data_IF_704797577584
#
_entry.id   IF_704797577584
#
_cell.length_a   1.000
_cell.length_b   1.000
_cell.length_c   1.000
_cell.angle_alpha   90.00
_cell.angle_beta   90.00
_cell.angle_gamma   90.00
#
_symmetry.space_group_name_H-M   'P 1'
#
loop_
_entity.id
_entity.type
_entity.pdbx_description
1 polymer ?
#
# COMPACT_ATOMS: atom_id res chain seq x y z
N UNK A 1 -54.21 2.04 -14.55
CA UNK A 1 -53.26 1.97 -14.93
C UNK A 1 -52.71 2.54 -15.55
N UNK A 2 -52.13 3.61 -15.06
CA UNK A 2 -51.36 4.81 -15.37
C UNK A 2 -50.25 4.78 -16.45
N UNK A 3 -50.40 4.48 -18.07
CA UNK A 3 -49.07 4.46 -18.55
C UNK A 3 -47.91 5.61 -18.40
N UNK A 4 -46.83 4.74 -17.61
CA UNK A 4 -45.86 5.64 -17.99
C UNK A 4 -44.78 6.11 -19.09
N UNK A 5 -45.39 7.77 -19.27
CA UNK A 5 -44.47 8.20 -20.77
C UNK A 5 -43.50 7.56 -20.90
N UNK A 6 -42.91 7.21 -21.83
CA UNK A 6 -40.89 6.66 -21.89
C UNK A 6 -40.44 7.96 -21.79
N UNK A 7 -39.89 7.90 -21.26
CA UNK A 7 -38.75 9.43 -21.07
C UNK A 7 -37.98 9.42 -22.47
N UNK A 8 -37.93 10.01 -23.00
CA UNK A 8 -37.31 10.11 -24.29
C UNK A 8 -35.83 10.40 -24.67
N UNK A 9 -35.14 9.78 -25.20
CA UNK A 9 -33.69 9.56 -25.09
C UNK A 9 -32.93 10.82 -25.51
N UNK A 10 -32.08 11.27 -25.39
CA UNK A 10 -31.50 12.54 -26.44
C UNK A 10 -29.98 12.10 -27.11
N UNK A 11 -29.98 12.43 -28.29
CA UNK A 11 -28.95 12.65 -28.98
C UNK A 11 -27.43 13.23 -27.83
N UNK A 12 -26.14 12.27 -27.75
CA UNK A 12 -25.18 12.33 -26.89
C UNK A 12 -24.43 13.35 -27.81
N UNK A 13 -24.64 13.70 -29.35
CA UNK A 13 -24.10 15.07 -30.13
C UNK A 13 -24.03 15.96 -29.19
N UNK A 14 -22.48 16.27 -29.02
CA UNK A 14 -22.53 18.04 -28.86
C UNK A 14 -22.98 18.63 -29.28
N UNK A 15 -23.26 19.22 -30.32
CA UNK A 15 -24.10 20.43 -30.86
C UNK A 15 -25.26 19.84 -31.36
N UNK A 16 -26.10 18.91 -31.01
CA UNK A 16 -27.47 18.00 -31.48
C UNK A 16 -28.49 17.67 -30.28
N UNK A 17 -29.27 19.11 -30.46
CA UNK A 17 -30.76 18.79 -29.87
C UNK A 17 -31.92 17.85 -29.98
N UNK A 18 -31.33 16.94 -31.21
CA UNK A 18 -32.19 15.81 -31.62
C UNK A 18 -32.47 15.12 -30.59
N UNK A 19 -33.89 14.08 -30.70
CA UNK A 19 -33.88 12.88 -30.29
C UNK A 19 -33.25 11.53 -30.73
N UNK A 20 -32.92 10.96 -29.50
CA UNK A 20 -31.68 9.31 -29.82
C UNK A 20 -32.81 8.94 -30.74
N UNK A 21 -31.67 8.37 -31.99
CA UNK A 21 -32.38 6.99 -32.83
C UNK A 21 -32.31 5.92 -31.67
N UNK A 22 -32.38 4.88 -32.94
CA UNK A 22 -31.66 3.43 -32.36
C UNK A 22 -30.58 3.09 -32.19
N UNK A 23 -29.59 4.12 -33.30
CA UNK A 23 -27.78 3.94 -33.38
C UNK A 23 -27.20 3.97 -32.02
N UNK A 24 -26.66 3.56 -31.51
CA UNK A 24 -25.45 3.45 -30.42
C UNK A 24 -24.32 2.90 -30.66
N UNK A 25 -23.35 3.51 -30.46
CA UNK A 25 -21.63 3.49 -30.45
C UNK A 25 -21.60 1.83 -30.11
N UNK A 26 -20.79 1.12 -30.80
CA UNK A 26 -20.31 -0.08 -30.85
C UNK A 26 -18.90 -0.13 -29.82
N UNK A 27 -18.23 0.83 -29.91
CA UNK A 27 -17.49 0.65 -28.99
C UNK A 27 -17.92 0.56 -27.44
N UNK A 28 -19.23 1.70 -27.14
CA UNK A 28 -19.58 2.09 -25.90
C UNK A 28 -20.34 0.87 -25.70
N UNK A 29 -21.35 -0.43 -25.97
CA UNK A 29 -21.85 -1.29 -26.40
C UNK A 29 -20.69 -2.11 -25.89
N UNK A 30 -19.72 -2.68 -26.54
CA UNK A 30 -17.95 -2.97 -26.05
C UNK A 30 -17.50 -2.90 -24.71
N UNK A 31 -17.60 -1.60 -24.04
CA UNK A 31 -17.34 -1.18 -22.95
C UNK A 31 -18.60 -1.49 -21.59
N UNK A 32 -19.48 -1.39 -22.00
CA UNK A 32 -20.84 -1.30 -21.15
C UNK A 32 -21.25 0.07 -21.04
N UNK A 33 -20.44 1.13 -21.70
CA UNK A 33 -20.92 2.49 -21.38
C UNK A 33 -22.17 2.51 -21.75
N UNK A 34 -23.70 3.10 -20.57
CA UNK A 34 -25.03 3.22 -21.12
C UNK A 34 -25.52 4.04 -21.81
N UNK A 35 -26.30 4.59 -22.69
CA UNK A 35 -27.16 5.91 -22.92
C UNK A 35 -26.64 6.15 -24.55
N UNK A 36 -25.45 5.64 -24.96
CA UNK A 36 -24.61 6.31 -25.79
C UNK A 36 -25.35 6.40 -27.24
N UNK A 37 -26.31 7.09 -27.29
CA UNK A 37 -27.35 7.03 -28.52
C UNK A 37 -27.14 8.52 -29.75
N UNK A 38 -26.94 8.63 -30.78
CA UNK A 38 -27.14 9.22 -32.01
C UNK A 38 -28.66 9.05 -32.42
N UNK A 39 -28.91 10.39 -32.92
CA UNK A 39 -29.96 10.66 -34.01
C UNK A 39 -29.66 9.93 -35.35
N UNK A 40 -28.66 9.69 -35.57
CA UNK A 40 -28.22 9.28 -37.38
C UNK A 40 -26.72 8.86 -37.43
N UNK A 41 -26.38 8.51 -38.67
CA UNK A 41 -24.97 7.53 -38.58
C UNK A 41 -24.17 8.93 -39.12
N UNK A 42 -24.95 10.24 -39.54
CA UNK A 42 -24.01 11.60 -40.26
C UNK A 42 -23.65 12.39 -38.52
N UNK A 43 -24.52 12.41 -37.65
CA UNK A 43 -24.67 13.07 -36.38
C UNK A 43 -23.12 12.14 -35.45
N UNK A 44 -23.37 10.81 -35.26
CA UNK A 44 -22.47 10.03 -34.59
C UNK A 44 -20.94 10.57 -35.46
N UNK A 45 -21.07 10.18 -37.07
CA UNK A 45 -19.36 10.57 -37.67
C UNK A 45 -18.87 12.02 -37.36
N UNK A 46 -20.10 12.83 -37.28
CA UNK A 46 -19.58 14.56 -37.02
C UNK A 46 -18.86 14.52 -35.73
N UNK A 47 -19.86 13.70 -34.47
CA UNK A 47 -19.28 13.85 -32.99
C UNK A 47 -17.86 12.64 -32.60
N UNK A 48 -17.51 11.88 -33.74
CA UNK A 48 -16.73 10.89 -33.66
C UNK A 48 -15.41 11.59 -32.89
N UNK A 49 -14.81 12.36 -32.98
CA UNK A 49 -13.45 12.89 -32.83
C UNK A 49 -13.51 13.47 -31.36
N UNK A 50 -14.72 14.06 -30.73
CA UNK A 50 -15.19 14.29 -29.44
C UNK A 50 -15.50 12.69 -28.76
N UNK A 51 -16.61 11.76 -29.37
CA UNK A 51 -17.03 11.34 -28.51
C UNK A 51 -15.77 10.32 -28.10
N UNK A 52 -15.15 9.85 -28.74
CA UNK A 52 -14.38 8.83 -28.65
C UNK A 52 -13.14 9.02 -27.63
N UNK A 53 -13.15 9.98 -27.33
CA UNK A 53 -12.87 10.34 -25.63
C UNK A 53 -13.44 9.93 -24.42
N UNK A 54 -14.09 9.33 -24.76
CA UNK A 54 -15.27 8.97 -23.72
C UNK A 54 -14.90 7.05 -23.63
N UNK A 55 -14.41 7.11 -24.77
CA UNK A 55 -13.90 5.81 -25.06
C UNK A 55 -12.66 5.20 -24.42
N UNK A 56 -12.27 6.29 -23.38
CA UNK A 56 -10.93 5.94 -23.12
C UNK A 56 -11.00 4.53 -21.41
N UNK A 57 -11.88 3.83 -21.15
CA UNK A 57 -11.58 2.88 -20.29
C UNK A 57 -11.57 1.75 -21.01
N UNK A 58 -10.94 1.68 -21.19
CA UNK A 58 -10.06 0.28 -21.57
C UNK A 58 -8.70 0.04 -20.90
N UNK A 59 -9.00 -0.70 -19.26
CA UNK A 59 -7.80 -0.51 -18.84
C UNK A 59 -7.15 -1.61 -19.02
N UNK A 60 -6.02 -1.03 -19.38
CA UNK A 60 -4.72 -1.88 -19.76
C UNK A 60 -3.41 -2.15 -18.93
N UNK A 61 -2.05 -2.70 -19.71
CA UNK A 61 -1.22 -3.23 -18.57
C UNK A 61 -0.49 -2.75 -19.55
N UNK A 62 0.30 -1.54 -19.19
CA UNK A 62 1.48 -0.57 -20.05
C UNK A 62 2.72 -1.57 -20.18
N UNK A 63 2.87 -3.02 -19.37
CA UNK A 63 4.41 -3.40 -19.24
C UNK A 63 3.83 -5.29 -20.29
N UNK A 64 2.83 -5.21 -21.38
CA UNK A 64 2.41 -6.09 -21.56
C UNK A 64 3.38 -7.44 -21.84
N UNK A 65 4.70 -7.22 -22.20
CA UNK A 65 5.97 -8.60 -22.53
C UNK A 65 6.61 -8.46 -20.90
N UNK A 66 6.48 -8.09 -20.21
CA UNK A 66 7.45 -8.07 -19.25
C UNK A 66 7.12 -9.63 -18.01
N UNK A 67 8.17 -10.33 -18.33
CA UNK A 67 8.00 -11.53 -17.63
C UNK A 67 7.47 -11.49 -15.68
N UNK A 68 6.48 -11.30 -15.63
CA UNK A 68 6.10 -11.09 -14.28
C UNK A 68 6.03 -12.03 -13.65
N UNK A 69 6.09 -12.42 -12.37
CA UNK A 69 6.45 -13.45 -11.54
C UNK A 69 5.28 -14.01 -11.25
N UNK A 70 4.27 -13.39 -10.94
CA UNK A 70 2.99 -14.06 -10.26
C UNK A 70 1.67 -13.50 -11.35
N UNK A 71 0.59 -13.89 -10.91
CA UNK A 71 -0.68 -13.25 -11.89
C UNK A 71 -1.00 -11.95 -11.85
N UNK A 72 -0.58 -11.30 -10.48
CA UNK A 72 -1.07 -9.73 -10.43
C UNK A 72 -0.31 -9.03 -11.75
N UNK A 73 -0.90 -8.23 -12.13
CA UNK A 73 -0.61 -7.06 -13.79
C UNK A 73 -1.22 -5.72 -12.90
N UNK A 74 -0.18 -4.68 -13.65
CA UNK A 74 -1.03 -3.36 -12.80
C UNK A 74 -1.87 -3.05 -14.00
N UNK A 75 -3.18 -2.13 -13.66
CA UNK A 75 -4.75 -1.95 -14.34
C UNK A 75 -4.23 -0.25 -14.39
N UNK A 76 -4.14 0.06 -15.85
CA UNK A 76 -3.87 1.28 -16.08
C UNK A 76 -4.81 2.23 -16.87
N UNK A 77 -5.22 3.17 -17.22
CA UNK A 77 -4.16 4.42 -16.64
C UNK A 77 -4.73 4.62 -15.32
N UNK A 78 -3.46 5.08 -14.47
CA UNK A 78 -3.87 5.73 -13.29
C UNK A 78 -4.61 6.99 -12.70
N UNK A 79 -5.02 7.11 -12.16
CA UNK A 79 -6.12 8.31 -11.89
C UNK A 79 -5.04 9.59 -11.70
N UNK A 80 -5.54 10.45 -12.19
CA UNK A 80 -4.12 11.67 -11.84
C UNK A 80 -3.87 12.13 -10.80
N UNK A 81 -2.66 13.02 -10.01
CA UNK A 81 -2.20 13.06 -9.39
C UNK A 81 -2.99 14.01 -8.40
N UNK A 82 -3.46 13.25 -7.66
CA UNK A 82 -3.84 14.44 -6.39
C UNK A 82 -3.38 15.36 -5.65
N UNK A 83 -4.57 16.44 -5.89
CA UNK A 83 -3.88 18.10 -5.27
C UNK A 83 -4.02 18.29 -3.91
N UNK A 84 -3.21 18.69 -3.37
CA UNK A 84 -3.75 18.97 -1.85
C UNK A 84 -3.65 20.83 -1.53
N UNK A 85 -4.86 21.09 -0.88
CA UNK A 85 -4.83 22.41 -0.34
C UNK A 85 -3.59 23.22 -0.47
N UNK A 86 -3.12 24.37 -0.54
CA UNK A 86 -1.94 25.53 -0.37
C UNK A 86 -1.59 25.65 1.40
N UNK A 87 -2.67 25.47 2.21
CA UNK A 87 -2.35 25.66 3.40
C UNK A 87 -1.29 24.48 4.11
N UNK A 88 -1.41 23.31 3.37
CA UNK A 88 -0.69 22.13 4.40
C UNK A 88 1.02 22.72 4.16
N UNK A 89 1.46 22.12 5.00
CA UNK A 89 3.27 21.80 4.98
C UNK A 89 3.66 20.86 3.98
N UNK A 90 4.64 21.24 3.30
CA UNK A 90 4.78 20.05 2.59
C UNK A 90 6.74 19.80 3.01
N UNK A 91 6.74 18.69 2.51
CA UNK A 91 8.25 18.24 2.57
C UNK A 91 9.01 18.64 1.21
N UNK A 92 10.29 19.04 1.66
CA UNK A 92 11.06 19.52 0.49
C UNK A 92 11.19 18.92 -0.83
N UNK A 93 10.88 17.79 -0.86
CA UNK A 93 10.67 17.10 -2.32
C UNK A 93 9.36 16.62 -3.20
N UNK A 94 8.34 17.40 -2.19
CA UNK A 94 6.89 17.37 -2.62
C UNK A 94 6.30 18.34 -3.76
N UNK A 95 7.17 19.04 -4.51
CA UNK A 95 7.23 20.10 -5.51
C UNK A 95 8.03 19.41 -6.89
N UNK A 96 9.36 18.67 -6.75
CA UNK A 96 9.98 18.04 -7.53
C UNK A 96 10.73 16.84 -7.15
N UNK A 97 10.28 15.81 -6.40
CA UNK A 97 10.02 14.61 -6.17
C UNK A 97 11.65 14.22 -5.89
N UNK A 98 12.76 15.25 -5.38
CA UNK A 98 14.34 15.02 -5.15
C UNK A 98 14.27 15.39 -3.41
N UNK A 99 14.25 14.63 -2.41
CA UNK A 99 14.47 14.36 -1.13
C UNK A 99 15.93 15.21 -0.72
N UNK A 100 15.83 16.39 -0.92
CA UNK A 100 17.19 17.45 -0.91
C UNK A 100 17.82 16.98 0.83
N UNK A 101 17.05 17.74 1.59
CA UNK A 101 17.25 17.54 2.95
C UNK A 101 18.14 16.08 3.44
N UNK A 102 17.61 15.01 2.91
CA UNK A 102 18.13 13.64 3.19
C UNK A 102 19.11 12.75 2.35
N UNK A 103 19.55 13.83 1.32
CA UNK A 103 20.85 13.86 0.19
C UNK A 103 22.22 14.21 1.16
N UNK A 104 22.14 15.57 1.42
CA UNK A 104 22.66 16.43 2.32
C UNK A 104 23.37 15.94 3.79
N UNK A 105 22.40 14.59 4.56
CA UNK A 105 22.46 14.55 5.81
C UNK A 105 23.92 13.39 5.60
N UNK A 106 24.68 13.03 6.47
CA UNK A 106 25.69 11.89 6.48
C UNK A 106 25.42 10.53 6.38
N UNK A 107 25.41 9.60 5.70
CA UNK A 107 24.66 8.26 5.62
C UNK A 107 25.11 7.66 7.00
N UNK A 108 25.51 8.17 7.96
CA UNK A 108 25.77 7.72 9.44
C UNK A 108 25.53 9.15 10.68
N UNK A 109 25.03 9.81 10.29
CA UNK A 109 24.08 10.46 11.44
C UNK A 109 23.11 9.77 11.88
N UNK A 110 22.96 9.88 13.00
CA UNK A 110 21.53 9.33 14.09
C UNK A 110 21.24 10.24 14.88
N UNK A 111 20.07 11.14 14.54
CA UNK A 111 19.20 12.19 15.73
C UNK A 111 19.05 10.87 16.56
N UNK A 112 19.27 12.10 18.20
CA UNK A 112 18.47 11.90 18.99
C UNK A 112 17.58 13.00 19.42
N UNK A 113 16.36 13.03 19.46
CA UNK A 113 15.31 13.97 19.47
C UNK A 113 15.66 14.67 21.00
N UNK A 114 15.41 16.01 20.84
CA UNK A 114 14.92 16.51 22.08
C UNK A 114 13.44 15.79 22.11
N UNK A 115 12.98 16.86 23.53
CA UNK A 115 11.48 16.81 23.77
C UNK A 115 10.38 17.12 23.04
N UNK A 116 10.53 17.99 22.35
CA UNK A 116 9.94 18.95 21.05
C UNK A 116 10.26 17.95 20.04
N UNK A 117 10.90 17.70 19.28
CA UNK A 117 11.07 16.55 18.55
C UNK A 117 9.98 15.36 18.68
N UNK A 118 10.48 14.45 20.06
CA UNK A 118 9.89 13.27 20.51
C UNK A 118 7.90 13.47 20.17
N UNK A 119 7.57 15.02 20.88
CA UNK A 119 6.04 15.39 21.07
C UNK A 119 5.54 15.43 19.27
N UNK A 120 6.19 15.93 18.60
CA UNK A 120 6.04 15.62 17.45
C UNK A 120 6.17 14.88 16.59
N UNK A 121 7.01 13.91 17.12
CA UNK A 121 7.00 12.49 16.56
C UNK A 121 5.12 11.52 16.61
N UNK A 122 5.35 11.69 18.32
CA UNK A 122 3.99 11.22 18.90
C UNK A 122 2.78 11.58 18.32
N UNK A 123 2.34 12.83 17.60
CA UNK A 123 1.26 13.83 17.18
C UNK A 123 1.44 12.83 15.89
N UNK A 124 2.34 12.82 14.81
CA UNK A 124 2.10 12.30 13.46
C UNK A 124 2.13 10.96 13.22
N UNK A 125 3.05 10.61 14.41
CA UNK A 125 2.45 8.95 14.95
C UNK A 125 1.18 8.32 14.70
N UNK A 126 0.31 9.10 15.56
CA UNK A 126 -0.93 8.48 16.13
C UNK A 126 -1.71 9.16 15.12
N UNK A 127 -1.45 10.47 14.29
CA UNK A 127 -2.17 10.57 13.13
C UNK A 127 -2.37 9.67 12.00
N UNK A 128 -0.87 9.10 11.88
CA UNK A 128 -0.75 8.39 10.74
C UNK A 128 -1.90 6.59 11.09
N UNK A 129 -1.52 6.70 12.47
CA UNK A 129 -1.82 5.65 12.85
C UNK A 129 -3.37 5.28 12.52
N UNK A 130 -4.34 6.62 12.72
CA UNK A 130 -5.60 6.93 12.01
C UNK A 130 -6.02 6.74 10.96
N UNK A 131 -4.92 6.85 10.01
CA UNK A 131 -5.20 7.23 8.66
C UNK A 131 -4.89 5.54 7.90
N UNK A 132 -4.01 4.86 8.86
CA UNK A 132 -4.18 3.41 8.24
C UNK A 132 -5.17 2.81 8.66
N UNK A 133 -5.89 2.93 9.76
CA UNK A 133 -7.41 2.23 10.61
C UNK A 133 -8.04 2.86 9.54
N UNK A 134 -8.47 4.30 8.95
CA UNK A 134 -9.32 4.63 8.05
C UNK A 134 -9.32 3.85 6.88
N UNK A 135 -8.37 3.88 5.98
CA UNK A 135 -7.92 2.88 4.76
C UNK A 135 -8.18 1.58 5.08
N UNK A 136 -7.58 0.75 6.31
CA UNK A 136 -7.96 -0.79 6.44
C UNK A 136 -9.75 -0.82 6.62
N UNK A 137 -10.08 0.02 6.97
CA UNK A 137 -11.57 0.00 7.08
C UNK A 137 -12.30 -0.46 5.75
N UNK A 138 -12.14 0.65 5.17
CA UNK A 138 -12.51 0.55 3.20
C UNK A 138 -11.40 -0.51 2.32
N UNK A 139 -10.55 -1.10 2.88
CA UNK A 139 -10.22 -2.87 2.06
C UNK A 139 -11.06 -3.81 2.14
N UNK A 140 -12.24 -4.11 1.37
CA UNK A 140 -12.92 -5.30 1.35
C UNK A 140 -13.29 -5.47 0.15
N UNK A 141 -13.74 -6.60 -0.61
CA UNK A 141 -13.54 -7.12 -1.88
C UNK A 141 -14.43 -6.35 -2.48
N UNK A 142 -14.62 -6.05 -3.87
CA UNK A 142 -14.98 -5.19 -4.68
C UNK A 142 -14.38 -3.28 -4.93
N UNK A 143 -13.74 -3.27 -3.70
CA UNK A 143 -13.00 -1.75 -3.79
C UNK A 143 -11.58 -1.83 -4.58
N UNK A 144 -11.14 -1.12 -5.06
CA UNK A 144 -10.04 -0.99 -6.16
C UNK A 144 -8.67 -0.33 -5.37
N UNK A 145 -7.49 -0.36 -5.21
CA UNK A 145 -6.86 0.28 -4.55
C UNK A 145 -5.99 1.79 -4.27
N UNK A 146 -7.17 2.03 -6.03
CA UNK A 146 -6.71 3.86 -6.20
C UNK A 146 -8.29 4.53 -5.20
N UNK A 147 -8.99 3.84 -5.07
CA UNK A 147 -10.08 4.13 -4.05
C UNK A 147 -9.39 4.33 -2.56
N UNK A 148 -8.55 3.20 -1.93
CA UNK A 148 -8.24 3.34 -0.90
C UNK A 148 -7.01 4.56 -0.92
N UNK A 149 -6.17 4.36 -1.75
CA UNK A 149 -5.30 5.93 -2.17
C UNK A 149 -6.13 7.54 -1.61
N UNK A 150 -7.80 7.11 -2.45
CA UNK A 150 -8.20 8.19 -2.14
C UNK A 150 -8.40 8.46 -0.49
N UNK A 151 -9.20 7.56 -0.04
CA UNK A 151 -9.42 7.76 1.23
C UNK A 151 -8.28 7.69 1.96
N UNK A 152 -7.39 7.83 1.63
CA UNK A 152 -6.06 7.60 2.50
C UNK A 152 -5.39 9.46 2.26
N UNK A 153 -5.73 9.60 0.76
CA UNK A 153 -5.10 11.41 0.40
C UNK A 153 -6.33 12.19 1.59
N UNK A 154 -7.18 12.31 1.55
CA UNK A 154 -8.44 12.44 1.89
C UNK A 154 -8.04 12.72 3.71
N UNK A 155 -7.98 11.57 4.06
CA UNK A 155 -7.51 11.40 5.58
C UNK A 155 -6.77 12.27 5.69
N UNK A 156 -5.70 12.29 5.27
CA UNK A 156 -4.01 13.29 5.22
C UNK A 156 -4.66 14.59 5.55
N UNK A 157 -5.19 15.20 4.59
CA UNK A 157 -5.67 16.32 4.31
C UNK A 157 -6.94 16.98 5.54
N UNK A 158 -7.67 15.78 5.86
CA UNK A 158 -8.38 16.36 6.96
C UNK A 158 -7.59 16.08 8.28
N UNK A 159 -6.33 15.69 8.64
CA UNK A 159 -5.35 15.85 9.60
C UNK A 159 -4.71 17.24 9.35
N UNK A 160 -4.81 17.99 8.60
CA UNK A 160 -3.59 19.20 7.80
C UNK A 160 -2.40 18.58 7.96
N UNK A 161 -2.12 17.06 6.97
CA UNK A 161 -1.12 16.43 7.30
C UNK A 161 -0.55 16.06 5.31
N UNK A 162 0.27 16.30 5.20
CA UNK A 162 0.90 15.43 3.51
C UNK A 162 1.13 14.36 3.82
N UNK A 163 0.53 13.78 2.96
CA UNK A 163 1.26 11.93 2.82
C UNK A 163 2.60 12.21 2.10
N UNK A 164 3.14 11.37 2.92
CA UNK A 164 5.06 11.48 2.82
C UNK A 164 5.24 10.68 1.11
N UNK A 165 4.59 9.82 0.89
CA UNK A 165 4.72 8.92 -0.57
C UNK A 165 4.45 10.11 -2.05
N UNK A 166 3.74 10.99 -1.62
CA UNK A 166 3.71 11.43 -2.92
C UNK A 166 4.38 12.13 -3.49
N UNK A 167 4.66 11.95 -4.57
CA UNK A 167 5.87 12.81 -5.28
C UNK A 167 7.39 12.42 -4.51
N UNK A 168 7.56 11.51 -3.26
CA UNK A 168 8.89 10.87 -2.88
C UNK A 168 9.26 10.51 -3.94
N UNK A 169 10.80 10.76 -4.47
CA UNK A 169 11.16 10.22 -5.64
C UNK A 169 10.53 10.07 -6.81
N UNK A 170 9.25 10.67 -6.52
CA UNK A 170 8.27 10.86 -7.80
C UNK A 170 7.06 9.41 -8.09
N UNK A 171 7.07 8.92 -6.67
CA UNK A 171 5.85 8.13 -6.64
C UNK A 171 4.76 8.68 -6.71
N UNK A 172 3.89 8.18 -7.60
CA UNK A 172 2.89 8.77 -8.10
C UNK A 172 1.86 8.91 -7.13
N UNK A 173 1.57 8.59 -5.89
CA UNK A 173 0.52 7.92 -5.32
C UNK A 173 0.90 8.53 -3.27
N UNK A 174 -0.07 8.64 -2.82
CA UNK A 174 -0.01 9.12 -1.28
C UNK A 174 -0.24 7.96 -0.65
N UNK A 175 -0.05 6.63 -1.03
CA UNK A 175 0.30 5.35 -0.38
C UNK A 175 0.46 4.34 -0.82
N UNK A 176 1.28 2.95 -0.59
CA UNK A 176 1.57 2.11 -0.91
C UNK A 176 0.46 1.02 -0.91
N UNK A 177 0.23 0.39 -1.62
CA UNK A 177 -0.70 -0.90 -1.94
C UNK A 177 -0.27 -1.88 -2.19
N UNK A 178 0.21 -2.96 -1.57
CA UNK A 178 1.18 -4.38 -2.23
C UNK A 178 0.54 -5.33 -1.67
N UNK A 179 -0.29 -6.16 -2.85
CA UNK A 179 -1.14 -7.28 -2.64
C UNK A 179 -0.25 -8.53 -2.95
N UNK A 180 -0.68 -9.76 -2.57
CA UNK A 180 -0.66 -11.05 -2.85
C UNK A 180 1.15 -11.00 -2.80
N UNK A 181 1.67 -11.38 -4.05
CA UNK A 181 3.39 -11.30 -4.37
C UNK A 181 4.34 -10.19 -4.30
N UNK A 182 3.01 -8.96 -4.41
CA UNK A 182 4.15 -7.88 -4.30
C UNK A 182 4.48 -7.63 -2.65
N UNK A 183 5.93 -7.52 -2.79
CA UNK A 183 6.35 -7.24 -1.42
C UNK A 183 6.50 -5.67 -0.48
N UNK A 184 6.66 -4.90 -1.25
CA UNK A 184 6.27 -3.49 -1.02
C UNK A 184 6.25 -2.28 -2.38
N UNK A 185 6.07 -1.14 -1.96
CA UNK A 185 5.91 -0.48 -3.26
C UNK A 185 4.93 -0.54 -4.15
N UNK A 186 3.90 -1.00 -3.83
CA UNK A 186 2.59 -0.97 -5.12
C UNK A 186 2.22 -0.54 -4.97
N UNK A 187 1.85 0.36 -6.17
CA UNK A 187 1.21 1.72 -6.86
C UNK A 187 0.04 1.14 -6.52
N UNK A 188 -1.11 2.04 -5.70
CA UNK A 188 -2.58 2.34 -6.54
C UNK A 188 -3.40 2.14 -7.68
N UNK A 189 -3.58 1.70 -7.83
CA UNK A 189 -4.17 1.55 -9.43
C UNK A 189 -5.74 1.18 -9.39
N UNK A 190 -6.25 0.66 -10.69
CA UNK A 190 -7.89 0.25 -10.93
C UNK A 190 -7.85 -1.34 -10.58
N UNK A 191 -6.76 -2.08 -10.06
CA UNK A 191 -7.42 -3.33 -10.10
C UNK A 191 -8.08 -3.31 -8.58
N UNK A 192 -9.20 -3.87 -8.76
CA UNK A 192 -10.17 -4.36 -7.83
C UNK A 192 -9.79 -5.39 -6.94
N UNK A 193 -9.78 -5.47 -5.77
CA UNK A 193 -9.65 -6.17 -4.87
C UNK A 193 -11.02 -7.83 -4.85
N UNK A 194 -10.06 -8.59 -4.59
CA UNK A 194 -10.93 -9.81 -4.22
C UNK A 194 -11.15 -10.90 -3.03
N UNK A 195 -11.80 -11.14 -3.02
CA UNK A 195 -11.98 -12.47 -1.72
C UNK A 195 -11.00 -13.64 -1.86
N UNK A 196 -10.00 -13.62 -1.07
CA UNK A 196 -8.46 -14.24 -0.97
C UNK A 196 -7.53 -13.72 -1.27
N UNK A 197 -7.69 -12.19 -1.74
CA UNK A 197 -6.45 -11.39 -1.67
C UNK A 197 -5.55 -11.04 0.34
N UNK A 198 -4.58 -10.95 0.18
CA UNK A 198 -3.83 -10.50 1.31
C UNK A 198 -3.73 -8.68 0.92
N UNK A 199 -3.23 -7.73 1.19
CA UNK A 199 -3.03 -6.83 1.33
C UNK A 199 -2.61 -5.89 1.78
N UNK A 200 -1.09 -5.34 2.00
CA UNK A 200 -0.54 -4.47 2.84
C UNK A 200 -0.71 -3.33 2.39
N UNK A 201 -1.68 -2.36 3.60
CA UNK A 201 -1.20 -0.90 3.24
C UNK A 201 -0.33 0.09 3.68
N UNK A 202 0.39 0.71 3.17
CA UNK A 202 1.72 1.47 3.85
C UNK A 202 1.58 2.84 4.10
N UNK A 203 1.16 3.56 5.27
CA UNK A 203 1.05 4.85 5.41
C UNK A 203 2.15 5.78 6.06
N UNK A 204 2.07 6.82 5.25
CA UNK A 204 3.25 8.01 5.81
C UNK A 204 2.83 9.29 5.91
N UNK A 205 2.96 9.46 7.09
CA UNK A 205 1.93 11.21 6.64
C UNK A 205 3.10 11.95 7.53
N UNK A 206 3.19 13.40 6.63
CA UNK A 206 4.24 14.28 7.27
C UNK A 206 3.09 15.46 7.95
N UNK A 207 3.69 16.00 9.25
CA UNK A 207 3.13 17.14 9.84
C UNK A 207 3.52 17.30 10.64
N UNK A 208 4.05 18.86 11.01
CA UNK A 208 4.26 19.79 12.22
C UNK A 208 5.93 19.54 11.65
N UNK A 209 6.32 19.51 10.52
CA UNK A 209 7.88 18.72 10.64
C UNK A 209 8.18 17.77 10.14
N UNK A 210 7.60 16.57 11.15
CA UNK A 210 8.06 15.33 10.74
C UNK A 210 7.75 14.22 9.74
N UNK A 211 7.95 13.10 9.72
CA UNK A 211 7.00 11.91 9.31
C UNK A 211 6.76 10.65 10.29
N UNK A 212 5.46 10.34 10.49
CA UNK A 212 5.01 9.06 10.97
C UNK A 212 4.80 7.58 10.06
N UNK A 213 5.35 6.57 10.15
CA UNK A 213 5.03 5.44 9.40
C UNK A 213 5.17 4.36 9.68
N UNK A 214 4.24 3.36 9.23
CA UNK A 214 2.95 2.08 9.36
C UNK A 214 2.74 1.56 8.18
N UNK A 215 2.88 0.07 8.47
CA UNK A 215 2.01 -0.71 7.33
C UNK A 215 1.30 -2.10 8.41
N UNK A 216 0.12 -2.49 7.76
CA UNK A 216 -0.08 -3.56 8.12
C UNK A 216 -0.53 -4.47 7.20
N UNK A 217 -0.67 -5.89 7.17
CA UNK A 217 -1.37 -6.57 5.97
C UNK A 217 -2.58 -6.87 6.29
N UNK A 218 -3.91 -7.29 5.23
CA UNK A 218 -5.10 -7.12 5.54
C UNK A 218 -5.29 -8.15 4.82
N UNK A 219 -6.38 -9.68 5.34
CA UNK A 219 -7.32 -10.67 4.83
C UNK A 219 -8.20 -9.50 4.06
N UNK A 220 -8.05 -9.62 2.83
CA UNK A 220 -9.66 -9.38 1.99
C UNK A 220 -10.38 -10.60 1.57
N UNK A 221 -11.57 -10.34 2.22
CA UNK A 221 -12.65 -11.07 2.55
C UNK A 221 -12.36 -12.71 3.30
N UNK A 222 -13.16 -14.39 3.48
CA UNK A 222 -13.44 -14.68 4.38
C UNK A 222 -12.03 -16.12 3.91
N UNK A 223 -12.04 -15.92 2.27
CA UNK A 223 -11.06 -16.45 1.58
C UNK A 223 -9.66 -16.29 1.84
N UNK A 224 -9.08 -15.54 1.98
CA UNK A 224 -8.08 -15.43 2.26
C UNK A 224 -7.89 -15.47 4.09
N UNK A 225 -8.98 -15.30 4.94
CA UNK A 225 -8.68 -15.27 6.34
C UNK A 225 -8.48 -16.94 6.44
N UNK A 226 -9.27 -18.05 5.93
CA UNK A 226 -9.32 -18.91 5.57
C UNK A 226 -8.15 -20.08 4.54
N UNK A 227 -7.30 -19.23 4.26
CA UNK A 227 -6.21 -19.90 3.17
C UNK A 227 -5.01 -20.15 4.24
N UNK A 228 -4.68 -21.49 4.74
CA UNK A 228 -3.30 -21.47 5.27
C UNK A 228 -2.35 -20.66 5.07
N UNK A 229 -1.83 -20.41 3.97
CA UNK A 229 -0.67 -20.27 3.47
C UNK A 229 -0.70 -18.39 3.79
N UNK A 230 -1.43 -18.22 3.37
CA UNK A 230 -2.22 -16.38 3.73
C UNK A 230 -1.77 -16.13 5.31
N UNK A 231 -2.75 -17.19 5.89
CA UNK A 231 -2.54 -16.57 7.52
C UNK A 231 -1.19 -17.23 7.78
N UNK A 232 -0.11 -18.16 7.39
CA UNK A 232 1.36 -17.91 7.72
C UNK A 232 1.99 -17.26 7.33
N UNK A 233 2.29 -17.26 5.82
CA UNK A 233 3.25 -15.82 5.95
C UNK A 233 2.54 -14.16 6.82
N UNK A 234 1.24 -14.01 6.85
CA UNK A 234 0.68 -12.69 7.89
C UNK A 234 0.96 -12.73 9.12
N UNK A 235 1.08 -13.98 9.67
CA UNK A 235 0.98 -14.13 11.44
C UNK A 235 2.69 -14.13 11.55
N UNK A 236 3.37 -15.19 10.18
CA UNK A 236 5.15 -15.12 10.47
C UNK A 236 5.59 -13.34 10.56
N UNK A 237 4.95 -12.38 9.92
CA UNK A 237 5.02 -11.06 9.70
C UNK A 237 5.32 -10.55 10.71
N UNK A 238 3.86 -10.50 11.49
CA UNK A 238 3.22 -10.08 12.24
C UNK A 238 4.07 -9.93 14.04
N UNK A 239 4.83 -11.85 14.15
CA UNK A 239 5.07 -12.20 15.03
C UNK A 239 6.92 -11.53 15.11
N UNK A 240 6.99 -11.69 13.82
CA UNK A 240 8.51 -11.30 13.14
C UNK A 240 8.59 -9.58 14.21
N UNK A 241 8.18 -9.00 14.03
CA UNK A 241 7.64 -7.39 14.14
C UNK A 241 7.58 -7.77 15.67
N UNK A 242 7.16 -8.07 16.34
CA UNK A 242 6.62 -8.06 17.64
C UNK A 242 7.80 -8.87 18.74
N UNK A 243 8.54 -9.38 17.86
CA UNK A 243 10.20 -10.20 18.39
C UNK A 243 10.85 -9.27 18.35
N UNK A 244 11.13 -8.87 17.14
CA UNK A 244 12.07 -7.56 17.56
C UNK A 244 12.13 -6.47 18.47
N UNK A 245 10.55 -5.97 18.25
CA UNK A 245 9.85 -4.39 19.31
C UNK A 245 10.27 -5.26 20.55
N UNK A 246 10.13 -6.38 20.64
CA UNK A 246 10.27 -6.26 22.23
C UNK A 246 12.12 -7.09 22.65
N UNK A 247 12.62 -6.70 21.87
CA UNK A 247 14.26 -6.13 22.23
C UNK A 247 14.65 -5.12 21.82
N UNK A 248 13.38 -4.08 21.84
CA UNK A 248 14.78 -2.53 21.67
C UNK A 248 14.45 -2.01 22.66
N UNK A 249 15.71 -1.72 23.26
CA UNK A 249 16.32 -0.96 24.54
C UNK A 249 17.42 -0.27 24.27
N UNK A 250 17.94 0.86 24.88
CA UNK A 250 19.21 1.09 24.72
C UNK A 250 20.61 0.14 24.83
N UNK A 251 21.37 0.11 24.05
CA UNK A 251 22.64 -1.02 23.59
C UNK A 251 22.26 -1.78 22.98
N UNK A 252 21.21 -2.15 22.55
CA UNK A 252 21.16 -3.02 21.86
C UNK A 252 21.51 -2.95 20.54
N UNK A 253 22.03 -3.91 19.61
CA UNK A 253 22.86 -3.81 17.95
C UNK A 253 21.94 -3.85 17.08
N UNK A 254 21.82 -2.99 15.90
CA UNK A 254 20.84 -2.65 15.17
C UNK A 254 20.92 -4.25 14.43
N UNK A 255 22.12 -5.10 13.92
CA UNK A 255 22.05 -5.93 13.48
C UNK A 255 21.70 -7.20 14.19
N UNK A 256 21.57 -7.52 15.28
CA UNK A 256 20.42 -8.51 16.26
C UNK A 256 19.32 -8.70 15.76
N UNK A 257 18.39 -7.75 15.44
CA UNK A 257 16.79 -7.68 14.78
C UNK A 257 16.81 -8.51 14.12
N UNK A 258 17.54 -8.56 12.98
CA UNK A 258 17.41 -9.54 11.71
C UNK A 258 17.59 -11.20 12.22
N UNK A 259 18.47 -11.15 13.01
CA UNK A 259 18.50 -12.60 13.52
C UNK A 259 17.18 -13.22 14.39
N UNK A 260 16.88 -12.43 15.42
CA UNK A 260 15.30 -12.60 15.64
C UNK A 260 14.39 -12.73 14.21
N UNK A 261 14.15 -11.89 13.67
CA UNK A 261 13.65 -11.79 12.71
C UNK A 261 13.58 -13.14 12.19
N UNK A 262 14.63 -13.21 11.36
CA UNK A 262 14.82 -14.89 10.69
C UNK A 262 15.18 -16.10 10.70
N UNK A 263 15.37 -16.14 12.80
CA UNK A 263 14.79 -17.44 13.58
C UNK A 263 13.50 -17.55 13.18
N UNK A 264 12.55 -16.43 13.33
CA UNK A 264 11.07 -16.69 13.55
C UNK A 264 10.27 -17.34 11.84
N UNK A 265 10.72 -16.39 11.34
CA UNK A 265 10.11 -16.55 9.59
C UNK A 265 10.43 -17.89 9.32
N UNK A 266 11.71 -18.15 9.44
CA UNK A 266 12.06 -19.92 9.09
C UNK A 266 11.45 -20.78 9.99
N UNK A 267 11.05 -20.56 11.37
CA UNK A 267 10.34 -21.37 11.92
C UNK A 267 9.18 -21.63 11.20
N UNK A 268 8.16 -20.86 10.67
CA UNK A 268 7.14 -21.12 10.09
C UNK A 268 7.65 -21.40 8.45
N UNK A 269 8.63 -21.88 7.98
CA UNK A 269 8.68 -22.11 6.89
C UNK A 269 8.75 -21.31 5.21
N UNK A 270 8.70 -19.88 6.30
CA UNK A 270 8.76 -18.43 5.04
C UNK A 270 10.46 -18.03 5.32
N UNK A 271 10.85 -16.91 4.03
CA UNK A 271 12.15 -16.48 4.18
C UNK A 271 12.06 -14.81 4.21
N UNK A 272 13.03 -14.16 4.37
CA UNK A 272 13.00 -12.89 4.49
C UNK A 272 13.78 -12.27 3.71
N UNK A 273 13.16 -11.15 3.34
CA UNK A 273 13.40 -9.90 2.25
C UNK A 273 15.21 -9.20 2.61
N UNK A 274 15.54 -9.16 1.68
CA UNK A 274 17.19 -8.64 2.11
C UNK A 274 17.48 -6.92 1.16
N UNK A 275 16.88 -6.98 0.17
CA UNK A 275 16.68 -5.48 -0.62
C UNK A 275 16.17 -4.15 0.21
N UNK A 276 15.39 -4.49 1.20
CA UNK A 276 14.38 -3.45 2.03
C UNK A 276 15.11 -3.78 2.99
N UNK A 277 15.04 -2.42 3.73
CA UNK A 277 15.24 -2.29 5.20
C UNK A 277 14.72 -1.69 6.22
N UNK A 278 14.18 -1.34 7.46
CA UNK A 278 13.84 -0.29 8.35
C UNK A 278 14.77 0.77 8.23
N UNK A 279 14.47 2.05 8.47
CA UNK A 279 14.98 3.13 8.72
C UNK A 279 15.32 4.27 9.94
N UNK A 280 15.91 5.36 10.15
CA UNK A 280 15.64 6.29 10.55
C UNK A 280 14.45 7.09 10.56
N UNK A 281 13.71 7.49 10.93
CA UNK A 281 12.44 8.53 10.56
C UNK A 281 12.33 9.54 11.44
N UNK A 282 12.40 11.07 11.10
CA UNK A 282 12.35 12.31 12.15
C UNK A 282 11.51 13.50 10.91
N UNK A 283 12.45 14.18 11.04
CA UNK A 283 12.00 15.53 10.17
C UNK A 283 12.41 15.18 8.90
N UNK A 284 13.11 13.59 8.50
CA UNK A 284 13.69 13.47 7.39
C UNK A 284 12.71 11.76 7.30
N UNK A 285 11.56 11.86 6.21
CA UNK A 285 11.36 10.68 5.68
C UNK A 285 12.46 9.30 5.93
N UNK A 286 12.93 9.19 5.41
CA UNK A 286 14.01 8.17 5.47
C UNK A 286 15.85 8.81 5.56
N UNK A 287 16.15 8.21 7.07
CA UNK A 287 17.52 8.40 7.49
C UNK A 287 18.20 7.69 7.98
N UNK A 288 19.53 7.54 8.34
CA UNK A 288 20.21 6.89 9.69
C UNK A 288 19.68 6.41 10.73
N UNK A 289 19.26 5.04 11.28
CA UNK A 289 19.98 4.12 10.75
C UNK A 289 19.57 3.11 9.72
N UNK A 290 19.88 2.54 8.97
CA UNK A 290 19.37 1.10 8.73
C UNK A 290 19.25 0.24 9.35
N UNK A 291 17.74 -0.68 9.29
CA UNK A 291 17.84 -1.66 10.18
C UNK A 291 17.26 -2.83 9.43
N UNK A 292 18.59 -3.89 8.97
CA UNK A 292 17.61 -5.07 8.23
C UNK A 292 17.07 -6.02 8.77
N UNK A 293 16.13 -6.65 8.01
CA UNK A 293 15.41 -7.42 8.78
C UNK A 293 16.26 -9.23 8.97
N UNK A 294 17.67 -9.66 7.99
CA UNK A 294 18.22 -10.42 7.74
C UNK A 294 19.38 -11.08 8.84
N UNK A 295 19.40 -12.32 9.03
CA UNK A 295 20.58 -12.67 9.54
C UNK A 295 21.58 -12.04 9.15
N UNK A 296 22.62 -12.24 9.73
CA UNK A 296 24.10 -12.28 9.37
C UNK A 296 24.46 -10.56 8.72
N UNK A 297 23.82 -9.75 8.83
CA UNK A 297 23.88 -8.39 8.58
C UNK A 297 24.67 -7.80 8.79
N UNK A 298 25.51 -6.53 8.12
CA UNK A 298 26.31 -5.37 8.35
C UNK A 298 26.20 -4.38 9.19
N UNK A 299 24.91 -4.07 9.44
CA UNK A 299 24.37 -3.07 10.15
C UNK A 299 25.18 -2.61 11.33
N UNK A 300 25.64 -1.54 11.38
CA UNK A 300 26.59 -0.39 12.35
C UNK A 300 25.90 0.17 13.15
N UNK A 301 26.01 0.18 14.60
CA UNK A 301 25.18 1.25 15.55
C UNK A 301 24.36 0.07 16.73
N UNK A 302 24.03 1.28 17.52
CA UNK A 302 22.73 0.34 18.48
C UNK A 302 21.85 1.04 18.85
N UNK A 303 20.85 1.19 19.07
CA UNK A 303 19.80 1.99 20.16
C UNK A 303 20.22 2.95 21.13
N UNK A 304 19.91 3.85 21.16
CA UNK A 304 20.06 4.56 22.26
C UNK A 304 18.95 5.90 22.41
N UNK A 305 18.58 6.09 23.77
CA UNK A 305 17.60 6.87 24.10
C UNK A 305 17.25 8.14 23.32
N UNK A 306 15.91 7.97 22.69
CA UNK A 306 15.90 9.37 21.77
C UNK A 306 15.76 9.12 20.45
N UNK A 307 16.90 7.99 20.31
CA UNK A 307 16.54 7.45 18.74
C UNK A 307 15.30 7.20 18.07
N UNK A 308 14.32 7.49 16.94
CA UNK A 308 13.36 7.26 16.42
C UNK A 308 13.87 6.53 15.16
N UNK A 309 13.18 5.28 14.84
CA UNK A 309 13.48 4.36 13.63
C UNK A 309 12.98 3.60 13.68
N UNK A 310 11.93 2.95 12.19
CA UNK A 310 11.12 1.73 12.29
C UNK A 310 11.91 0.34 12.19
N UNK A 311 10.88 -0.57 12.33
CA UNK A 311 11.15 -2.14 11.86
C UNK A 311 10.10 -2.78 11.06
N UNK A 312 10.79 -3.16 9.44
CA UNK A 312 9.65 -3.20 9.03
C UNK A 312 9.58 -4.42 8.46
N UNK A 313 9.53 -5.50 8.94
CA UNK A 313 9.83 -7.08 8.24
C UNK A 313 8.99 -7.67 7.03
N UNK A 314 9.67 -7.66 5.75
CA UNK A 314 8.82 -8.00 4.83
C UNK A 314 9.37 -9.74 4.26
N UNK A 315 7.93 -10.57 4.82
CA UNK A 315 8.40 -11.89 5.04
C UNK A 315 7.72 -12.20 3.48
N UNK A 316 8.61 -13.31 3.22
CA UNK A 316 7.86 -14.03 1.85
C UNK A 316 7.56 -15.89 1.92
N UNK A 317 6.49 -15.83 1.62
CA UNK A 317 6.22 -17.34 1.88
C UNK A 317 6.90 -18.07 1.07
N UNK A 318 7.63 -17.98 -0.28
CA UNK A 318 8.80 -18.28 -0.86
C UNK A 318 10.32 -17.64 -0.52
N UNK A 319 10.95 -17.77 -1.53
CA UNK A 319 12.05 -17.04 -2.06
C UNK A 319 12.15 -15.38 -1.13
N UNK A 320 13.11 -15.22 -0.89
CA UNK A 320 13.47 -13.64 -0.33
C UNK A 320 14.03 -13.17 -1.76
N UNK A 321 14.61 -13.52 -2.63
CA UNK A 321 14.16 -12.64 -3.93
C UNK A 321 13.41 -11.85 -4.23
N UNK A 322 13.94 -10.83 -4.64
CA UNK A 322 12.61 -9.82 -5.51
C UNK A 322 12.47 -9.40 -7.08
N UNK A 323 11.84 -9.17 -7.41
CA UNK A 323 11.91 -8.27 -8.94
C UNK A 323 11.37 -7.07 -8.88
N UNK A 324 11.55 -5.98 -9.17
CA UNK A 324 11.32 -4.21 -9.31
C UNK A 324 10.44 -4.69 -10.77
N UNK A 325 9.04 -4.13 -10.70
CA UNK A 325 8.14 -3.85 -11.91
C UNK A 325 8.75 -2.76 -13.03
N UNK A 326 8.41 -2.37 -14.37
CA UNK A 326 8.79 -1.53 -15.11
C UNK A 326 8.47 0.28 -14.78
N UNK A 327 7.81 0.13 -13.33
CA UNK A 327 7.25 0.85 -12.72
C UNK A 327 8.18 1.93 -11.75
N UNK A 328 9.42 1.36 -11.84
CA UNK A 328 10.50 1.52 -10.92
C UNK A 328 10.15 1.65 -9.67
N UNK A 329 8.91 0.88 -9.15
CA UNK A 329 9.06 0.93 -7.58
C UNK A 329 8.35 -0.47 -7.01
N UNK A 330 7.11 -0.91 -7.92
CA UNK A 330 6.49 -2.49 -7.63
C UNK A 330 7.38 -3.30 -7.11
N UNK A 331 8.09 -3.89 -6.28
CA UNK A 331 8.71 -4.74 -5.71
C UNK A 331 8.12 -5.88 -6.02
N UNK A 332 8.15 -7.58 -6.62
CA UNK A 332 7.30 -8.61 -6.39
C UNK A 332 8.52 -9.26 -6.02
N UNK A 333 8.08 -10.68 -5.53
CA UNK A 333 8.79 -11.63 -4.86
C UNK A 333 9.18 -12.49 -6.13
N UNK A 334 10.49 -12.81 -6.21
CA UNK A 334 10.75 -13.46 -7.62
C UNK A 334 10.05 -14.86 -8.05
N UNK A 335 9.62 -15.35 -7.27
CA UNK A 335 8.40 -16.55 -7.32
C UNK A 335 7.59 -16.65 -7.44
N UNK A 336 6.98 -15.62 -7.30
CA UNK A 336 5.09 -15.09 -7.37
C UNK A 336 4.62 -15.61 -6.52
N UNK A 337 4.98 -16.14 -4.98
CA UNK A 337 4.67 -16.40 -4.21
C UNK A 337 4.68 -14.86 -3.08
N UNK A 338 3.48 -15.40 -2.26
CA UNK A 338 2.73 -14.24 -1.19
C UNK A 338 4.22 -13.82 -0.47
N UNK A 339 3.83 -12.50 -0.11
CA UNK A 339 5.00 -11.65 0.95
C UNK A 339 3.13 -10.64 2.06
N UNK A 340 4.25 -10.84 3.26
CA UNK A 340 3.32 -10.07 4.01
C UNK A 340 4.59 -8.99 4.46
N UNK A 341 3.94 -7.86 5.17
CA UNK A 341 5.15 -6.95 6.25
C UNK A 341 3.87 -6.04 6.79
N UNK A 342 4.77 -5.37 8.08
CA UNK A 342 4.41 -4.69 8.80
C UNK A 342 5.13 -3.99 9.93
N UNK A 343 4.53 -3.01 10.07
CA UNK A 343 5.88 -2.08 10.57
C UNK A 343 5.35 -0.89 11.68
N UNK A 344 6.09 -0.72 12.68
CA UNK A 344 6.00 0.39 12.95
C UNK A 344 7.07 1.23 13.45
N UNK A 345 6.92 2.50 13.39
CA UNK A 345 7.59 3.89 13.58
C UNK A 345 7.92 3.77 15.70
N UNK A 346 9.19 3.59 16.11
CA UNK A 346 9.45 2.76 17.36
C UNK A 346 10.66 4.56 17.82
N UNK A 347 10.36 4.43 19.36
CA UNK A 347 11.10 5.42 20.11
C UNK A 347 11.72 5.16 21.16
N UNK A 348 13.22 5.15 21.36
CA UNK A 348 13.25 4.27 22.15
C UNK A 348 14.10 5.43 23.19
N UNK A 349 13.38 4.94 24.56
CA UNK A 349 13.05 5.32 25.36
C UNK A 349 14.60 4.92 26.57
N UNK A 350 14.56 5.51 28.15
CA UNK A 350 15.66 5.00 28.99
C UNK A 350 15.71 3.75 29.36
N UNK A 351 14.81 3.13 29.11
CA UNK A 351 14.91 1.42 29.33
C UNK A 351 14.27 0.58 28.76
N UNK A 352 13.73 1.18 27.69
CA UNK A 352 12.90 0.11 26.81
C UNK A 352 12.18 0.96 25.26
N UNK A 353 11.52 0.69 24.78
CA UNK A 353 10.97 1.17 23.20
C UNK A 353 9.17 2.06 23.71
N UNK A 354 8.96 2.92 23.34
CA UNK A 354 7.46 3.82 22.77
C UNK A 354 7.57 3.26 21.05
N UNK A 355 6.03 2.38 21.37
CA UNK A 355 5.60 2.04 19.79
C UNK A 355 4.80 3.26 19.64
N UNK A 356 5.25 4.49 18.90
CA UNK A 356 4.57 4.92 18.53
C UNK A 356 3.75 5.62 17.50
N UNK A 357 3.07 4.25 16.71
CA UNK A 357 2.18 3.96 15.96
C UNK A 357 1.36 2.55 16.57
N UNK A 358 1.16 2.48 17.43
CA UNK A 358 0.99 1.54 18.18
C UNK A 358 -0.74 1.58 17.78
N UNK A 359 -1.29 0.26 18.13
CA UNK A 359 -2.88 0.24 17.09
C UNK A 359 -3.22 0.70 18.79
N UNK A 360 -5.11 1.20 18.26
CA UNK A 360 -6.19 1.65 19.34
C UNK A 360 -6.84 0.29 19.33
N UNK A 361 -7.83 0.47 20.80
CA UNK A 361 -8.97 -0.72 20.65
C UNK A 361 -9.55 -1.23 19.75
N UNK A 362 -9.90 0.06 18.89
CA UNK A 362 -10.38 -0.08 17.48
C UNK A 362 -10.31 -0.50 15.86
N UNK A 363 -8.73 -0.31 16.04
CA UNK A 363 -8.12 -0.73 14.66
C UNK A 363 -8.59 -1.81 14.35
N UNK A 364 -9.15 -1.71 12.97
CA UNK A 364 -9.15 -3.04 11.93
C UNK A 364 -8.26 -3.77 12.13
N UNK A 365 -8.98 -5.49 11.14
CA UNK A 365 -8.12 -6.32 11.54
C UNK A 365 -7.18 -7.08 12.89
N UNK A 366 -6.10 -7.38 12.64
CA UNK A 366 -5.09 -8.27 13.95
C UNK A 366 -4.94 -9.45 13.35
N UNK A 367 -4.54 -10.67 14.79
CA UNK A 367 -4.38 -12.01 14.40
C UNK A 367 -5.32 -12.79 14.35
N UNK A 368 -5.25 -13.39 13.31
CA UNK A 368 -6.48 -14.72 12.91
C UNK A 368 -5.17 -16.08 12.65
N UNK A 369 -6.03 -16.83 13.91
CA UNK A 369 -5.51 -18.66 14.35
C UNK A 369 -5.61 -18.92 12.70
N UNK A 370 -4.50 -19.73 12.90
CA UNK A 370 -4.35 -21.30 11.81
C UNK A 370 -5.77 -21.69 11.58
N UNK A 371 -5.82 -21.78 10.23
CA UNK A 371 -7.19 -22.78 9.78
C UNK A 371 -7.01 -24.17 10.08
N UNK A 372 -7.89 -24.54 10.27
CA UNK A 372 -7.85 -26.40 10.70
C UNK A 372 -8.93 -26.56 8.90
N UNK A 373 -7.49 -27.44 8.71
CA UNK A 373 -7.70 -28.34 7.21
C UNK A 373 -8.01 -29.39 7.24
N UNK A 374 -9.84 -29.95 7.39
CA UNK A 374 -10.24 -30.90 7.17
C UNK A 374 -9.67 -32.09 6.27
N UNK A 375 -9.27 -32.79 6.52
CA UNK A 375 -8.36 -33.55 6.01
C UNK A 375 -9.82 -34.54 5.64
N UNK A 376 -10.65 -34.41 4.66
CA UNK A 376 -11.31 -35.13 3.94
C UNK A 376 -10.75 -36.53 3.74
N UNK A 377 -10.94 -37.79 4.28
CA UNK A 377 -10.25 -38.97 3.99
C UNK A 377 -11.54 -39.29 3.32
N UNK A 378 -11.02 -39.43 1.51
CA UNK A 378 -11.89 -39.96 0.56
C UNK A 378 -11.87 -41.28 0.95
N UNK A 379 -13.14 -41.67 1.70
CA UNK A 379 -13.80 -42.74 1.65
C UNK A 379 -12.95 -44.15 0.79
N UNK A 380 -11.99 -44.84 1.14
CA UNK A 380 -11.93 -46.20 0.52
C UNK A 380 -13.61 -47.14 0.23
N UNK A 381 -14.06 -46.94 -0.82
CA UNK A 381 -15.13 -47.96 -1.07
C UNK A 381 -14.33 -49.56 -0.93
N UNK A 382 -14.54 -50.45 0.03
CA UNK A 382 -14.22 -51.80 0.04
C UNK A 382 -15.48 -52.07 -0.14
N UNK A 383 -15.35 -52.79 -1.76
CA UNK A 383 -15.89 -53.94 -2.93
C UNK A 383 -15.40 -55.15 -2.09
#
# INVERSE_FOLDING_TARGET
MTATAEQKRMCIGADCPNEAGTLQCPTCLKLDIKDSFFCSQDCFKKNWSTHKTAHKSSLFNPFPTYPFAGPLRPVYPLSETRTLPASIPRPDYARDGIPRSERAQGRQKIEILDKAAQDGMRKVCRLAREVLDIAAAAAVPGVTTDHIDEIVHNACIERNSYPSPLNYCHFPKSVCTSLNEIICHGIPDKRVLVDGDILNIDVTLYHGGYHGDLNETYYIGEKARNDPDSVRVVEAARTCLNDAIAMVKPGVLFRDFGTAIDKHAKSQKCDVVKAYVGHGINSLFHCAPNIPHYKNNKAVGQAKEGMCFTIEPMINLGSHRDKTWPDDWTSTTADGKRSAQFEHTLLVTADGVEVLTARLPNSPGGPVPMPVVENVENGTKAE
#
